data_IF_193320963501
#
_entry.id   IF_193320963501
#
_cell.length_a   1.000
_cell.length_b   1.000
_cell.length_c   1.000
_cell.angle_alpha   90.00
_cell.angle_beta   90.00
_cell.angle_gamma   90.00
#
_symmetry.space_group_name_H-M   'P 1'
#
loop_
_entity.id
_entity.type
_entity.pdbx_description
1 polymer ?
#
# COMPACT_ATOMS: atom_id res chain seq x y z
N UNK A 1 -6.99 7.09 -16.67
CA UNK A 1 -7.15 7.49 -15.47
C UNK A 1 -8.47 6.16 -14.65
N UNK A 2 -8.49 5.05 -15.38
CA UNK A 2 -9.41 4.37 -15.32
C UNK A 2 -10.07 3.54 -14.48
N UNK A 3 -8.81 2.79 -13.18
CA UNK A 3 -8.84 2.67 -12.16
C UNK A 3 -9.69 2.61 -11.14
N UNK A 4 -9.58 3.87 -11.02
CA UNK A 4 -9.83 4.45 -9.43
C UNK A 4 -11.31 4.95 -9.19
N UNK A 5 -12.00 3.77 -8.74
CA UNK A 5 -13.74 3.97 -9.07
C UNK A 5 -14.51 4.29 -7.68
N UNK A 6 -14.34 5.50 -7.47
CA UNK A 6 -15.12 5.97 -6.23
C UNK A 6 -16.91 6.88 -6.25
N UNK A 7 -17.22 5.47 -7.53
CA UNK A 7 -18.54 6.14 -8.05
C UNK A 7 -19.92 5.88 -7.30
N UNK A 8 -19.41 4.99 -6.00
CA UNK A 8 -20.24 4.36 -5.13
C UNK A 8 -20.42 5.58 -4.01
N UNK A 9 -18.90 6.51 -3.87
CA UNK A 9 -19.38 8.06 -2.75
C UNK A 9 -20.27 8.97 -3.35
N UNK A 10 -20.22 9.07 -4.78
CA UNK A 10 -20.86 10.14 -5.56
C UNK A 10 -22.22 9.97 -5.28
N UNK A 11 -22.99 8.59 -5.36
CA UNK A 11 -24.65 8.11 -5.28
C UNK A 11 -24.98 8.97 -4.28
N UNK A 12 -25.44 10.62 -4.62
CA UNK A 12 -26.43 11.49 -4.27
C UNK A 12 -28.37 10.49 -3.95
N UNK A 13 -28.41 10.19 -2.87
CA UNK A 13 -29.91 10.18 -2.39
C UNK A 13 -30.43 11.96 -2.32
N UNK A 14 -30.92 11.83 -3.87
CA UNK A 14 -31.53 13.65 -3.48
C UNK A 14 -32.95 13.48 -2.14
N UNK A 15 -32.65 14.24 -1.27
CA UNK A 15 -33.46 14.52 -0.34
C UNK A 15 -34.78 14.92 -0.90
N UNK A 16 -34.99 15.63 -2.15
CA UNK A 16 -36.34 15.83 -2.70
C UNK A 16 -37.06 14.66 -3.10
N UNK A 17 -35.94 13.91 -3.70
CA UNK A 17 -36.54 13.02 -4.40
C UNK A 17 -37.59 12.09 -3.65
N UNK A 18 -36.25 11.72 -2.44
CA UNK A 18 -37.31 11.08 -1.06
C UNK A 18 -37.94 11.52 -0.81
N UNK A 19 -38.51 12.89 -0.27
CA UNK A 19 -40.38 13.55 -0.16
C UNK A 19 -40.54 12.93 -1.22
N UNK A 20 -40.56 13.52 -2.43
CA UNK A 20 -41.59 13.06 -3.51
C UNK A 20 -42.04 11.36 -3.75
N UNK A 21 -41.17 10.76 -3.02
CA UNK A 21 -41.67 9.50 -3.43
C UNK A 21 -42.56 8.97 -1.93
N UNK A 22 -41.87 9.43 -0.52
CA UNK A 22 -42.61 9.47 0.17
C UNK A 22 -44.25 10.31 0.08
N UNK A 23 -44.63 11.11 -0.29
CA UNK A 23 -45.50 12.08 -0.83
C UNK A 23 -46.48 11.20 -1.58
N UNK A 24 -45.34 10.35 -2.50
CA UNK A 24 -46.77 9.47 -3.89
C UNK A 24 -47.48 8.60 -2.95
N UNK A 25 -46.35 7.80 -2.32
CA UNK A 25 -46.81 6.73 -1.39
C UNK A 25 -48.14 6.78 -0.09
N UNK A 26 -48.17 8.06 0.40
CA UNK A 26 -48.84 8.62 1.40
C UNK A 26 -50.28 9.00 0.52
N UNK A 27 -50.18 9.55 -0.67
CA UNK A 27 -51.26 9.64 -1.19
C UNK A 27 -51.89 8.43 -1.67
N UNK A 28 -50.97 7.36 -2.46
CA UNK A 28 -51.54 6.05 -2.98
C UNK A 28 -52.43 5.72 -1.58
N UNK A 29 -51.72 5.74 -0.45
CA UNK A 29 -52.68 4.95 0.88
C UNK A 29 -53.96 5.69 1.22
N UNK A 30 -52.91 7.04 1.09
CA UNK A 30 -55.26 7.68 1.07
C UNK A 30 -55.75 7.25 0.29
N UNK A 31 -55.57 7.41 -0.66
CA UNK A 31 -56.65 6.93 -1.88
C UNK A 31 -57.31 5.16 -1.52
N UNK A 32 -56.60 4.37 -1.21
CA UNK A 32 -56.86 3.06 -0.70
C UNK A 32 -57.94 3.23 0.53
N UNK A 33 -57.35 4.21 1.09
CA UNK A 33 -58.30 3.95 2.75
C UNK A 33 -59.49 4.59 2.25
N UNK A 34 -59.54 5.46 1.52
CA UNK A 34 -61.05 6.39 1.02
C UNK A 34 -61.93 5.55 0.15
N UNK A 35 -61.26 4.25 -0.55
CA UNK A 35 -62.34 3.35 -1.34
C UNK A 35 -62.83 2.40 -0.46
N UNK A 36 -62.04 2.36 0.66
CA UNK A 36 -62.70 1.07 1.80
C UNK A 36 -63.19 1.72 2.50
N UNK A 37 -63.87 3.15 2.93
CA UNK A 37 -64.39 3.75 4.11
C UNK A 37 -63.54 3.09 5.50
N UNK A 38 -62.28 3.08 5.36
CA UNK A 38 -61.37 3.24 6.20
C UNK A 38 -60.40 4.27 6.82
N UNK A 39 -60.14 5.02 8.06
CA UNK A 39 -59.64 5.52 8.30
C UNK A 39 -57.68 5.13 7.65
N UNK A 40 -57.32 6.29 7.73
CA UNK A 40 -55.91 6.48 6.59
C UNK A 40 -54.72 5.89 7.70
N UNK A 41 -54.73 5.90 8.77
CA UNK A 41 -53.60 5.15 10.31
C UNK A 41 -53.73 3.31 10.12
N UNK A 42 -55.17 2.88 9.93
CA UNK A 42 -55.58 1.68 9.83
C UNK A 42 -55.67 1.08 8.45
N UNK A 43 -55.85 1.71 7.47
CA UNK A 43 -55.34 1.13 6.07
C UNK A 43 -53.65 1.31 5.73
N UNK A 44 -53.21 1.84 6.54
CA UNK A 44 -51.36 1.85 6.83
C UNK A 44 -50.53 1.09 7.85
N UNK A 45 -51.39 0.16 8.50
CA UNK A 45 -51.25 -1.03 9.83
C UNK A 45 -51.97 -1.87 9.02
N UNK A 46 -52.67 -2.00 8.27
CA UNK A 46 -52.39 -3.55 7.53
C UNK A 46 -51.49 -3.82 6.27
N UNK A 47 -51.36 -2.73 5.99
CA UNK A 47 -50.35 -2.43 4.69
C UNK A 47 -48.76 -3.06 5.44
N UNK A 48 -48.94 -2.30 6.57
CA UNK A 48 -47.61 -2.70 7.41
C UNK A 48 -47.38 -3.87 7.77
N UNK A 49 -48.88 -4.94 8.21
CA UNK A 49 -48.58 -6.23 8.66
C UNK A 49 -48.28 -7.18 7.46
N UNK A 50 -49.16 -6.76 6.33
CA UNK A 50 -48.98 -7.84 5.38
C UNK A 50 -47.70 -7.78 4.97
N UNK A 51 -46.50 -6.30 4.92
CA UNK A 51 -45.42 -6.10 4.80
C UNK A 51 -44.42 -7.00 5.85
N UNK A 52 -44.85 -6.58 7.11
CA UNK A 52 -43.64 -7.88 8.11
C UNK A 52 -44.03 -9.41 7.80
N UNK A 53 -45.67 -9.65 7.07
CA UNK A 53 -45.76 -11.06 6.74
C UNK A 53 -44.72 -11.34 5.46
N UNK A 54 -44.82 -10.57 4.76
CA UNK A 54 -43.99 -10.69 3.08
C UNK A 54 -42.49 -11.14 3.51
N UNK A 55 -41.79 -10.07 4.62
CA UNK A 55 -40.28 -9.44 5.14
C UNK A 55 -40.28 -11.01 6.06
N UNK A 56 -40.88 -11.54 7.08
CA UNK A 56 -40.76 -13.17 8.03
C UNK A 56 -41.06 -13.90 6.35
N UNK A 57 -42.04 -14.12 5.50
CA UNK A 57 -41.88 -15.03 4.61
C UNK A 57 -40.53 -15.01 3.83
N UNK A 58 -39.90 -13.82 3.23
CA UNK A 58 -38.44 -13.87 2.67
C UNK A 58 -37.41 -14.36 3.98
N UNK A 59 -37.81 -13.60 5.03
CA UNK A 59 -36.74 -14.34 5.94
C UNK A 59 -36.42 -15.34 6.41
N UNK A 60 -37.95 -16.61 6.26
CA UNK A 60 -38.02 -17.70 6.59
C UNK A 60 -37.35 -18.29 5.27
N UNK A 61 -37.55 -17.77 3.94
CA UNK A 61 -37.06 -18.00 2.52
C UNK A 61 -35.84 -18.07 2.58
N UNK A 62 -34.86 -17.13 3.14
CA UNK A 62 -33.80 -16.92 3.07
C UNK A 62 -32.88 -17.75 4.25
N UNK A 63 -33.27 -17.95 5.37
CA UNK A 63 -32.80 -18.57 6.36
C UNK A 63 -33.20 -20.80 5.81
N UNK A 64 -34.28 -20.60 5.42
CA UNK A 64 -34.28 -22.09 4.71
C UNK A 64 -33.16 -22.19 3.28
N UNK A 65 -33.00 -20.88 2.33
CA UNK A 65 -32.55 -21.13 1.68
C UNK A 65 -30.53 -21.07 2.47
N UNK A 66 -30.19 -20.02 3.31
CA UNK A 66 -28.77 -20.22 4.38
C UNK A 66 -29.13 -21.41 4.90
N UNK A 67 -29.98 -22.41 5.50
CA UNK A 67 -29.23 -23.67 5.70
C UNK A 67 -29.24 -24.80 4.90
N UNK A 68 -30.17 -24.42 3.59
CA UNK A 68 -29.22 -25.39 2.28
C UNK A 68 -28.19 -24.88 1.85
N UNK A 69 -27.39 -23.58 2.00
CA UNK A 69 -26.05 -23.40 1.51
C UNK A 69 -25.09 -24.02 2.78
N UNK A 70 -25.75 -24.54 4.03
CA UNK A 70 -24.79 -24.61 4.86
C UNK A 70 -24.54 -26.35 4.81
N UNK A 71 -26.11 -27.01 4.75
CA UNK A 71 -25.71 -28.36 3.99
C UNK A 71 -25.20 -28.59 3.05
N UNK A 72 -25.04 -27.61 2.10
CA UNK A 72 -24.21 -27.48 0.21
C UNK A 72 -22.94 -27.75 0.84
N UNK A 73 -22.44 -26.35 1.75
CA UNK A 73 -21.43 -25.97 2.11
C UNK A 73 -20.11 -27.50 2.44
N UNK A 74 -20.51 -28.80 3.06
CA UNK A 74 -19.83 -29.96 3.10
C UNK A 74 -19.30 -30.05 1.49
N UNK A 75 -19.33 -29.50 0.43
CA UNK A 75 -19.09 -29.52 -0.84
C UNK A 75 -17.69 -28.68 -1.26
N UNK A 76 -17.46 -27.59 -0.17
CA UNK A 76 -15.94 -26.66 -0.14
C UNK A 76 -15.36 -27.06 -0.32
N UNK A 77 -14.74 -28.51 -0.56
CA UNK A 77 -13.42 -29.14 -0.75
C UNK A 77 -13.07 -29.04 -2.36
N UNK A 78 -13.69 -29.17 -3.13
CA UNK A 78 -13.61 -29.17 -4.47
C UNK A 78 -13.37 -27.83 -5.16
N UNK A 79 -13.68 -26.20 -5.16
CA UNK A 79 -13.71 -24.90 -5.35
C UNK A 79 -12.00 -24.46 -4.50
N UNK A 80 -12.00 -25.01 -3.49
CA UNK A 80 -10.87 -24.42 -2.94
C UNK A 80 -10.05 -25.66 -3.65
N UNK A 81 -9.89 -26.96 -3.80
CA UNK A 81 -8.79 -28.00 -4.44
C UNK A 81 -8.56 -27.45 -5.43
N UNK A 82 -9.91 -26.75 -6.65
CA UNK A 82 -9.60 -26.70 -7.79
C UNK A 82 -8.44 -25.39 -7.85
N UNK A 83 -8.73 -24.31 -6.84
CA UNK A 83 -7.81 -23.50 -6.65
C UNK A 83 -6.40 -23.61 -6.52
N UNK A 84 -6.66 -24.21 -5.22
CA UNK A 84 -5.21 -24.92 -5.02
C UNK A 84 -4.40 -25.46 -6.26
N UNK A 85 -5.07 -26.22 -7.22
CA UNK A 85 -4.61 -26.83 -8.47
C UNK A 85 -4.13 -25.70 -9.41
N UNK A 86 -5.27 -24.89 -9.77
CA UNK A 86 -4.74 -23.30 -10.11
C UNK A 86 -3.63 -23.03 -10.04
N UNK A 87 -3.25 -22.31 -8.90
CA UNK A 87 -2.28 -21.51 -8.33
C UNK A 87 -1.18 -22.65 -8.49
N UNK A 88 -1.26 -23.64 -7.86
CA UNK A 88 0.06 -24.81 -8.17
C UNK A 88 0.34 -24.80 -9.81
N UNK A 89 -0.66 -24.98 -10.37
CA UNK A 89 -0.14 -25.17 -12.33
C UNK A 89 -0.05 -23.63 -12.39
N UNK A 90 -0.22 -22.29 -12.02
CA UNK A 90 0.31 -21.08 -12.36
C UNK A 90 1.85 -21.30 -11.72
N UNK A 91 1.81 -21.82 -10.61
CA UNK A 91 3.46 -21.50 -10.32
C UNK A 91 4.35 -22.65 -11.02
N UNK A 92 3.86 -23.67 -10.96
CA UNK A 92 4.46 -24.73 -12.53
C UNK A 92 5.05 -24.31 -13.45
N UNK A 93 4.08 -23.33 -14.40
CA UNK A 93 4.33 -23.06 -15.27
C UNK A 93 5.20 -21.25 -15.07
N UNK A 94 5.13 -20.68 -14.63
CA UNK A 94 6.36 -19.82 -13.83
C UNK A 94 7.54 -20.35 -14.06
N UNK A 95 7.88 -21.10 -13.10
CA UNK A 95 8.68 -22.39 -12.76
C UNK A 95 9.23 -23.09 -14.06
N UNK A 96 8.48 -23.27 -15.08
CA UNK A 96 8.70 -23.88 -16.28
C UNK A 96 9.10 -22.86 -17.55
N UNK A 97 8.49 -21.29 -17.30
CA UNK A 97 8.98 -20.00 -17.70
C UNK A 97 10.50 -19.54 -17.36
N UNK A 98 10.29 -19.94 -16.03
CA UNK A 98 12.39 -19.25 -15.59
C UNK A 98 13.29 -20.41 -16.00
N UNK A 99 12.48 -21.90 -16.09
CA UNK A 99 13.63 -22.64 -16.80
C UNK A 99 14.30 -23.01 -18.24
N UNK A 100 13.03 -22.20 -18.91
CA UNK A 100 12.83 -22.24 -20.21
C UNK A 100 13.93 -20.69 -20.55
N UNK A 101 13.87 -19.76 -20.29
CA UNK A 101 14.92 -18.75 -19.86
C UNK A 101 16.48 -19.28 -19.46
N UNK A 102 16.11 -19.74 -18.37
CA UNK A 102 17.95 -20.10 -18.14
C UNK A 102 18.63 -21.06 -19.02
N UNK A 103 17.88 -21.87 -19.80
CA UNK A 103 18.29 -22.77 -20.49
C UNK A 103 18.45 -22.41 -21.78
N UNK A 104 17.55 -21.34 -22.59
CA UNK A 104 18.50 -20.25 -23.78
C UNK A 104 19.52 -19.64 -23.17
N UNK A 105 19.92 -18.82 -21.96
CA UNK A 105 20.79 -18.37 -21.38
C UNK A 105 22.44 -19.30 -21.50
N UNK A 106 21.84 -20.31 -21.11
CA UNK A 106 23.15 -21.23 -21.01
C UNK A 106 23.33 -21.59 -22.92
N UNK A 107 22.35 -21.85 -23.81
CA UNK A 107 22.73 -22.36 -24.51
C UNK A 107 23.94 -20.93 -25.79
N UNK A 108 23.24 -20.02 -25.16
CA UNK A 108 24.33 -19.00 -25.80
C UNK A 108 25.67 -18.40 -24.86
N UNK A 109 25.73 -19.13 -23.64
CA UNK A 109 26.76 -19.23 -23.41
C UNK A 109 27.90 -20.14 -23.95
N UNK A 110 27.51 -21.73 -23.96
CA UNK A 110 27.68 -22.73 -25.05
C UNK A 110 28.62 -22.14 -26.01
N UNK A 111 27.49 -21.24 -26.85
CA UNK A 111 27.55 -20.86 -28.17
C UNK A 111 29.13 -19.98 -27.83
N UNK A 112 28.99 -19.04 -27.54
CA UNK A 112 29.63 -18.43 -26.75
C UNK A 112 31.79 -19.03 -26.64
N UNK A 113 31.26 -20.06 -25.80
CA UNK A 113 32.61 -21.05 -25.46
C UNK A 113 32.76 -21.72 -26.20
N UNK A 114 32.14 -22.60 -27.16
CA UNK A 114 32.98 -22.83 -28.34
C UNK A 114 33.29 -22.03 -29.43
N UNK A 115 32.87 -20.50 -29.46
CA UNK A 115 33.71 -19.93 -30.34
C UNK A 115 34.71 -19.39 -29.92
N UNK A 116 35.00 -19.41 -28.79
CA UNK A 116 36.41 -19.15 -27.95
C UNK A 116 37.34 -20.44 -27.87
N UNK A 117 36.71 -21.71 -27.98
CA UNK A 117 37.58 -23.25 -28.26
C UNK A 117 37.87 -22.57 -29.76
N UNK A 118 37.09 -22.14 -30.83
CA UNK A 118 37.59 -22.40 -32.30
C UNK A 118 38.65 -21.39 -32.43
N UNK A 119 38.37 -20.34 -31.69
CA UNK A 119 39.62 -19.31 -31.85
C UNK A 119 40.67 -19.92 -31.45
N UNK A 120 40.74 -20.62 -30.06
CA UNK A 120 42.10 -21.30 -29.74
C UNK A 120 42.55 -22.62 -30.62
N UNK A 121 41.81 -22.69 -31.36
CA UNK A 121 41.90 -23.91 -32.45
C UNK A 121 42.90 -23.55 -33.64
N UNK A 122 42.74 -22.42 -33.98
CA UNK A 122 42.80 -21.60 -35.22
C UNK A 122 44.20 -20.65 -35.16
N UNK A 123 44.98 -20.65 -33.55
CA UNK A 123 46.33 -19.84 -33.16
C UNK A 123 47.13 -21.31 -32.66
N UNK A 124 47.62 -22.52 -33.19
CA UNK A 124 48.56 -22.99 -33.07
C UNK A 124 49.39 -22.68 -34.45
N UNK A 125 49.74 -22.15 -35.14
CA UNK A 125 50.66 -22.24 -36.00
C UNK A 125 52.00 -22.20 -35.60
N UNK A 126 52.87 -23.02 -35.78
CA UNK A 126 54.48 -22.84 -35.48
C UNK A 126 55.17 -22.12 -36.08
N UNK A 127 55.87 -21.42 -35.28
CA UNK A 127 56.52 -20.49 -35.83
C UNK A 127 58.21 -20.73 -35.23
N UNK A 128 58.82 -21.40 -35.66
CA UNK A 128 60.31 -21.30 -35.50
C UNK A 128 60.59 -20.33 -34.90
N UNK A 129 61.23 -20.40 -34.23
CA UNK A 129 62.02 -19.68 -33.13
C UNK A 129 62.99 -18.33 -33.90
N UNK A 130 62.74 -17.36 -34.64
CA UNK A 130 63.72 -16.05 -34.53
C UNK A 130 63.72 -14.94 -33.78
N UNK A 131 64.54 -14.80 -33.13
CA UNK A 131 64.58 -13.45 -32.46
C UNK A 131 64.24 -12.53 -33.06
N UNK A 132 62.76 -11.45 -32.53
CA UNK A 132 63.00 -9.92 -32.72
C UNK A 132 61.66 -9.24 -31.90
N UNK A 133 62.03 -8.53 -31.22
CA UNK A 133 61.84 -7.77 -29.76
C UNK A 133 60.84 -6.93 -31.00
N UNK A 134 59.52 -6.51 -30.82
CA UNK A 134 58.61 -5.90 -31.15
C UNK A 134 58.64 -4.07 -30.21
N UNK A 135 58.93 -3.79 -31.12
CA UNK A 135 58.90 -1.73 -30.51
C UNK A 135 57.41 -1.31 -29.96
N UNK A 136 57.76 -0.96 -28.94
CA UNK A 136 56.28 -0.55 -28.87
C UNK A 136 56.33 1.11 -28.88
N UNK A 137 55.76 1.76 -29.90
CA UNK A 137 55.52 2.97 -30.33
C UNK A 137 54.56 3.49 -29.35
N UNK A 138 55.03 5.09 -28.97
CA UNK A 138 53.94 5.59 -28.01
C UNK A 138 53.27 6.62 -29.28
N UNK A 139 52.22 6.85 -28.41
CA UNK A 139 51.11 7.90 -29.14
C UNK A 139 50.66 8.37 -27.39
N UNK A 140 51.35 9.53 -27.17
CA UNK A 140 50.30 10.12 -25.98
C UNK A 140 49.88 11.18 -26.59
N UNK A 141 48.13 11.20 -26.12
CA UNK A 141 47.61 12.47 -25.74
C UNK A 141 46.36 12.59 -24.94
N UNK A 142 46.26 12.59 -23.70
CA UNK A 142 45.44 13.72 -23.13
C UNK A 142 43.98 12.88 -22.77
N UNK A 143 43.26 12.96 -21.90
CA UNK A 143 43.54 13.42 -20.63
C UNK A 143 42.39 13.32 -19.73
N UNK A 144 42.58 13.30 -18.09
CA UNK A 144 41.37 13.26 -17.33
C UNK A 144 41.55 12.72 -16.10
N UNK A 145 42.56 11.60 -15.68
CA UNK A 145 42.64 10.85 -14.34
C UNK A 145 42.82 11.69 -13.44
N UNK A 146 41.52 11.82 -12.09
CA UNK A 146 41.74 12.89 -11.23
C UNK A 146 42.24 11.97 -9.93
N UNK A 147 43.51 13.14 -9.63
CA UNK A 147 44.92 12.69 -8.00
C UNK A 147 44.08 13.00 -6.93
N UNK A 148 44.37 11.78 -6.08
CA UNK A 148 44.02 11.84 -5.09
C UNK A 148 44.52 11.78 -3.91
N UNK A 149 45.50 13.54 -4.14
CA UNK A 149 46.39 13.95 -3.20
C UNK A 149 46.09 15.77 -2.88
N UNK A 150 44.64 16.24 -2.94
CA UNK A 150 44.72 17.70 -2.73
C UNK A 150 43.74 17.60 -1.68
N UNK A 151 43.21 17.16 -0.39
CA UNK A 151 42.63 17.75 0.56
C UNK A 151 43.38 17.66 2.19
N UNK A 152 44.23 18.41 2.05
CA UNK A 152 44.63 18.91 3.69
C UNK A 152 45.85 19.94 3.33
N UNK A 153 45.41 21.07 2.73
CA UNK A 153 45.70 22.26 3.32
C UNK A 153 45.22 23.38 2.54
N UNK A 154 43.92 23.93 3.56
CA UNK A 154 43.46 25.29 3.84
C UNK A 154 42.64 25.49 4.60
N UNK A 155 43.03 25.75 5.90
CA UNK A 155 41.98 26.73 7.22
C UNK A 155 43.24 27.20 8.23
N UNK A 156 44.26 27.97 7.98
CA UNK A 156 44.84 28.65 8.80
C UNK A 156 45.14 29.95 8.22
N UNK A 157 44.39 31.34 8.56
CA UNK A 157 45.47 32.54 9.45
C UNK A 157 43.94 33.24 9.81
N UNK A 158 43.31 33.25 10.78
CA UNK A 158 44.02 34.55 11.69
C UNK A 158 43.42 35.76 11.84
N UNK A 159 42.35 36.28 12.64
CA UNK A 159 42.65 37.02 14.05
C UNK A 159 42.00 37.16 15.28
N UNK A 160 42.66 37.38 16.23
CA UNK A 160 42.12 37.10 17.61
C UNK A 160 40.97 38.24 17.82
N UNK A 161 40.74 37.80 18.88
CA UNK A 161 39.57 38.66 19.87
C UNK A 161 38.97 38.27 20.88
N UNK A 162 39.57 38.09 22.35
CA UNK A 162 39.76 38.13 23.16
C UNK A 162 38.22 38.33 23.86
N UNK A 163 37.63 37.73 24.98
CA UNK A 163 36.41 38.39 26.11
C UNK A 163 35.75 37.40 26.63
N UNK A 164 36.61 37.11 27.92
CA UNK A 164 36.52 36.34 29.04
C UNK A 164 34.64 36.92 29.23
N UNK A 165 34.00 35.62 30.10
CA UNK A 165 33.29 35.76 31.39
C UNK A 165 32.52 34.66 31.61
N UNK A 166 32.99 33.68 32.77
CA UNK A 166 32.21 32.91 33.50
C UNK A 166 30.91 33.44 34.24
N UNK A 167 29.47 32.68 34.25
CA UNK A 167 29.00 32.58 35.38
C UNK A 167 28.18 31.60 35.33
N UNK A 168 27.92 31.11 36.56
CA UNK A 168 27.21 29.95 37.20
C UNK A 168 25.75 30.47 37.66
N UNK A 169 24.59 28.90 38.18
CA UNK A 169 23.54 28.85 39.05
C UNK A 169 22.14 29.20 38.90
N UNK A 170 22.35 27.89 38.98
CA UNK A 170 20.32 27.52 39.51
C UNK A 170 19.20 28.82 39.38
N UNK A 171 18.04 28.24 39.44
CA UNK A 171 17.27 26.98 39.43
C UNK A 171 15.75 27.59 39.70
N UNK A 172 15.05 26.82 39.98
CA UNK A 172 13.34 26.80 40.44
C UNK A 172 12.42 28.14 39.73
N UNK A 173 11.37 28.06 39.89
CA UNK A 173 9.91 26.96 39.85
C UNK A 173 8.80 27.58 40.05
N UNK A 174 7.58 27.63 39.05
CA UNK A 174 6.22 27.53 39.50
C UNK A 174 5.64 28.95 39.48
N UNK A 175 4.77 29.84 38.20
CA UNK A 175 3.47 29.78 38.86
C UNK A 175 2.51 30.12 37.50
N UNK A 176 1.10 29.66 38.16
CA UNK A 176 0.02 29.18 37.59
C UNK A 176 -0.74 30.49 37.59
N UNK A 177 -1.11 31.54 36.78
CA UNK A 177 -2.91 32.14 36.58
C UNK A 177 -2.82 32.78 35.27
N UNK A 178 -4.38 31.76 34.40
CA UNK A 178 -5.20 32.34 34.21
C UNK A 178 -5.63 33.33 32.92
N UNK A 179 -6.56 32.88 31.73
CA UNK A 179 -6.60 34.14 30.71
C UNK A 179 -7.10 33.35 29.62
N UNK A 180 -8.69 33.34 29.77
CA UNK A 180 -9.69 32.82 29.12
C UNK A 180 -10.02 33.95 27.56
N UNK A 181 -9.73 33.75 26.51
CA UNK A 181 -10.30 34.54 25.15
C UNK A 181 -10.29 33.62 23.97
N UNK A 182 -11.35 33.86 23.62
CA UNK A 182 -11.91 33.37 22.30
C UNK A 182 -11.16 34.21 21.29
N UNK A 183 -10.25 33.26 20.18
CA UNK A 183 -10.43 34.04 19.00
C UNK A 183 -9.29 33.45 18.08
N UNK A 184 -9.74 32.84 16.54
CA UNK A 184 -8.97 33.33 15.29
C UNK A 184 -8.01 31.91 14.93
N UNK A 185 -8.60 31.18 13.78
CA UNK A 185 -7.39 30.62 12.86
C UNK A 185 -6.20 30.57 12.60
N UNK A 186 -4.87 30.50 13.35
CA UNK A 186 -3.87 30.37 13.29
C UNK A 186 -3.35 29.37 12.24
N UNK A 187 -3.09 29.77 11.06
CA UNK A 187 -2.63 29.49 9.60
C UNK A 187 -1.33 28.79 9.92
N UNK A 188 -1.00 27.42 10.13
CA UNK A 188 0.51 26.92 10.06
C UNK A 188 1.11 27.19 9.30
N UNK A 189 2.41 28.02 8.90
CA UNK A 189 3.00 28.36 7.51
C UNK A 189 3.76 27.33 7.36
N UNK A 190 3.19 27.19 6.16
CA UNK A 190 4.26 26.08 4.92
C UNK A 190 3.70 25.41 4.15
N UNK A 191 1.64 25.18 4.63
CA UNK A 191 1.41 24.19 3.47
C UNK A 191 0.52 25.33 2.17
N UNK A 192 1.25 25.49 1.09
CA UNK A 192 0.58 25.80 0.11
C UNK A 192 -0.37 25.52 -0.34
N UNK A 193 -1.57 26.58 -0.13
CA UNK A 193 -2.88 26.21 -0.28
C UNK A 193 -2.77 25.91 -1.81
N UNK A 194 -3.21 24.53 -1.92
CA UNK A 194 -3.29 23.97 -3.49
C UNK A 194 -4.67 24.27 -4.03
N UNK A 195 -4.81 25.11 -4.83
CA UNK A 195 -6.49 25.19 -5.50
C UNK A 195 -6.61 24.23 -6.49
N UNK A 196 -7.42 22.97 -5.70
CA UNK A 196 -8.00 21.62 -6.67
C UNK A 196 -9.41 22.44 -7.36
N UNK A 197 -9.70 21.58 -7.81
CA UNK A 197 -10.78 21.65 -8.25
C UNK A 197 -11.98 21.63 -7.30
N UNK A 198 -13.40 22.27 -6.92
CA UNK A 198 -14.08 21.98 -6.18
C UNK A 198 -14.66 20.48 -6.25
N UNK A 199 -15.16 20.08 -7.24
CA UNK A 199 -15.13 18.84 -7.36
C UNK A 199 -14.35 17.33 -6.73
N UNK A 200 -13.28 18.07 -6.75
CA UNK A 200 -12.63 16.50 -6.00
C UNK A 200 -12.12 17.31 -4.19
N UNK A 201 -12.53 18.65 -3.90
CA UNK A 201 -12.56 18.84 -2.63
C UNK A 201 -13.95 18.61 -1.96
N UNK A 202 -14.89 18.17 -2.92
CA UNK A 202 -16.18 18.08 -2.36
C UNK A 202 -16.01 15.72 -2.10
N UNK A 203 -14.75 15.54 -2.93
CA UNK A 203 -14.99 14.11 -3.13
C UNK A 203 -13.88 13.81 -1.55
N UNK A 204 -12.81 14.57 -1.59
CA UNK A 204 -11.89 14.54 -0.42
C UNK A 204 -12.84 14.18 1.06
N UNK A 205 -14.03 15.59 1.48
CA UNK A 205 -15.15 15.73 2.07
C UNK A 205 -15.65 14.27 2.68
N UNK A 206 -16.37 13.54 1.39
CA UNK A 206 -17.32 12.40 1.39
C UNK A 206 -16.10 11.14 1.66
N UNK A 207 -14.88 11.56 1.60
CA UNK A 207 -13.64 10.09 2.10
C UNK A 207 -13.45 10.32 3.99
N UNK A 208 -14.07 11.55 3.99
CA UNK A 208 -13.87 11.75 5.74
C UNK A 208 -12.38 12.33 5.80
N UNK A 209 -12.17 12.83 4.34
CA UNK A 209 -10.27 13.45 5.06
C UNK A 209 -10.93 15.12 5.34
N UNK A 210 -11.02 15.45 6.32
CA UNK A 210 -11.61 16.42 7.21
C UNK A 210 -10.51 17.71 7.43
N UNK A 211 -9.31 17.03 7.58
CA UNK A 211 -7.92 17.54 8.02
C UNK A 211 -7.89 18.60 6.44
N UNK A 212 -6.71 19.70 6.38
CA UNK A 212 -6.65 20.22 5.09
C UNK A 212 -5.26 19.38 4.59
N UNK A 213 -4.28 19.22 5.47
CA UNK A 213 -3.24 18.08 4.78
C UNK A 213 -3.62 16.83 4.35
N UNK A 214 -4.87 16.16 4.30
CA UNK A 214 -5.46 14.96 4.40
C UNK A 214 -6.15 16.01 2.87
N UNK A 215 -7.02 16.29 3.08
CA UNK A 215 -7.37 16.80 1.82
C UNK A 215 -6.11 16.93 0.56
N UNK A 216 -5.34 17.69 0.77
CA UNK A 216 -4.39 18.01 -0.06
C UNK A 216 -3.39 17.11 -0.49
N UNK A 217 -3.40 15.48 0.58
CA UNK A 217 -2.28 14.78 -0.05
C UNK A 217 -3.78 13.72 -1.00
N UNK A 218 -4.67 13.84 -0.78
CA UNK A 218 -6.23 13.35 -1.29
C UNK A 218 -6.56 13.57 -2.39
N UNK A 219 -6.26 14.81 -3.07
CA UNK A 219 -6.40 15.78 -3.89
C UNK A 219 -5.48 15.40 -4.96
N UNK A 220 -3.71 15.27 -4.15
CA UNK A 220 -2.56 15.40 -4.94
C UNK A 220 -2.75 13.57 -5.79
N UNK A 221 -3.00 13.02 -5.15
CA UNK A 221 -3.21 11.26 -5.16
C UNK A 221 -4.30 11.48 -6.49
N UNK A 222 -5.41 11.38 -6.16
CA UNK A 222 -6.31 11.48 -7.53
C UNK A 222 -5.76 11.99 -8.82
N UNK A 223 -5.15 12.96 -8.64
CA UNK A 223 -5.10 13.88 -9.71
C UNK A 223 -3.97 13.91 -10.27
N UNK A 224 -3.02 13.03 -9.65
CA UNK A 224 -1.44 12.52 -10.13
C UNK A 224 -2.21 11.15 -11.05
N UNK A 225 -0.78 11.09 -12.10
CA UNK A 225 -0.81 9.65 -12.52
C UNK A 225 -0.20 8.90 -12.09
N UNK A 226 0.13 7.58 -12.49
CA UNK A 226 0.80 6.48 -11.28
C UNK A 226 2.73 6.51 -10.81
N UNK A 227 2.91 7.17 -12.27
CA UNK A 227 4.45 7.48 -12.00
C UNK A 227 4.68 9.27 -11.08
N UNK A 228 3.41 9.95 -11.27
CA UNK A 228 4.04 11.38 -11.13
C UNK A 228 3.74 11.89 -9.37
N UNK A 229 2.53 10.71 -9.31
CA UNK A 229 2.26 10.69 -7.59
C UNK A 229 3.40 11.10 -6.59
N UNK A 230 4.35 10.41 -6.84
CA UNK A 230 5.43 10.64 -5.68
C UNK A 230 6.42 11.41 -5.95
N UNK A 231 6.68 12.39 -6.66
CA UNK A 231 7.28 13.47 -7.14
C UNK A 231 6.29 14.64 -6.54
N UNK A 232 4.85 14.58 -6.86
CA UNK A 232 4.04 15.62 -6.49
C UNK A 232 3.58 15.49 -4.95
N UNK A 233 3.39 14.38 -4.25
CA UNK A 233 3.13 14.71 -3.05
C UNK A 233 4.59 14.76 -2.66
N UNK A 234 6.07 14.74 -2.80
CA UNK A 234 7.30 15.59 -1.81
C UNK A 234 7.04 16.48 -2.09
N UNK A 235 6.49 17.59 -3.22
CA UNK A 235 6.96 18.92 -3.59
C UNK A 235 5.71 19.42 -2.50
N UNK A 236 4.82 18.86 -2.17
CA UNK A 236 3.98 19.33 -0.71
C UNK A 236 4.55 20.11 0.05
N UNK A 237 6.02 19.57 0.84
CA UNK A 237 6.94 19.76 1.38
C UNK A 237 5.81 20.25 3.27
N UNK A 238 5.51 18.60 3.33
CA UNK A 238 4.75 18.87 4.52
C UNK A 238 5.88 18.31 5.69
N UNK A 239 4.96 18.48 6.72
CA UNK A 239 6.44 18.58 7.79
C UNK A 239 6.00 17.16 8.22
N UNK A 240 6.92 16.82 9.26
CA UNK A 240 7.56 15.45 9.75
C UNK A 240 6.22 14.97 10.30
N UNK A 241 5.40 14.78 11.41
CA UNK A 241 3.91 14.80 11.87
C UNK A 241 3.04 14.40 10.82
N UNK A 242 3.52 15.20 9.55
CA UNK A 242 2.15 15.71 8.63
C UNK A 242 2.47 14.73 7.70
N UNK A 243 3.68 14.41 7.05
CA UNK A 243 4.39 13.73 5.99
C UNK A 243 3.63 12.39 6.18
N UNK A 244 3.25 11.61 7.64
CA UNK A 244 2.95 10.44 8.11
C UNK A 244 1.36 10.10 7.86
N UNK A 245 0.33 11.19 7.32
CA UNK A 245 -0.44 11.86 6.92
C UNK A 245 -1.07 11.15 5.52
N UNK A 246 0.22 10.95 4.54
CA UNK A 246 0.61 10.33 2.99
C UNK A 246 0.21 9.22 3.78
N UNK A 247 0.91 7.84 4.46
CA UNK A 247 0.42 6.72 4.00
C UNK A 247 -0.96 6.25 4.83
N UNK A 248 -1.46 7.12 5.60
CA UNK A 248 -2.64 6.79 6.53
C UNK A 248 -3.79 7.39 4.58
N UNK A 249 -3.67 8.31 4.45
CA UNK A 249 -4.85 8.35 3.30
C UNK A 249 -4.62 7.05 2.02
N UNK A 250 -3.23 7.16 1.99
CA UNK A 250 -2.87 6.02 0.87
C UNK A 250 -3.45 4.40 1.39
N UNK A 251 -3.72 4.38 2.90
CA UNK A 251 -3.99 2.91 3.29
C UNK A 251 -5.66 3.64 3.16
N UNK A 252 -6.54 4.41 3.60
CA UNK A 252 -7.68 4.75 3.82
C UNK A 252 -8.13 4.93 2.15
N UNK A 253 -7.63 5.55 1.38
CA UNK A 253 -8.32 5.40 0.26
C UNK A 253 -8.20 3.51 -0.71
N UNK A 254 -7.58 2.27 -0.54
CA UNK A 254 -7.83 1.85 -0.74
C UNK A 254 -8.49 0.52 0.07
N UNK A 255 -9.22 1.14 1.27
CA UNK A 255 -9.97 0.95 2.01
C UNK A 255 -11.47 1.59 1.75
N UNK A 256 -11.17 2.58 0.63
CA UNK A 256 -12.66 2.78 -0.35
C UNK A 256 -12.63 2.56 -1.35
N UNK A 257 -11.66 2.21 -2.24
CA UNK A 257 -12.10 1.43 -3.69
C UNK A 257 -12.90 0.06 -3.62
N UNK A 258 -13.45 0.40 -4.56
CA UNK A 258 -14.35 -0.99 -4.72
C UNK A 258 -13.86 -2.26 -4.91
N UNK A 259 -12.53 -2.17 -5.70
CA UNK A 259 -11.84 -3.16 -5.93
C UNK A 259 -10.21 -2.91 -5.71
N UNK A 260 -9.39 -3.65 -4.76
CA UNK A 260 -7.80 -3.25 -5.19
C UNK A 260 -7.38 -2.35 -6.20
N UNK A 261 -6.52 -1.35 -5.57
CA UNK A 261 -5.73 -1.11 -7.17
C UNK A 261 -4.00 -0.94 -5.98
N UNK A 262 -3.47 -2.08 -7.15
CA UNK A 262 -1.91 -1.63 -6.96
C UNK A 262 -1.14 -0.84 -6.63
N UNK A 263 -1.78 0.05 -7.38
CA UNK A 263 -1.21 1.69 -7.30
C UNK A 263 -0.77 2.37 -5.89
N UNK A 264 -1.87 2.38 -5.11
CA UNK A 264 -1.20 2.54 -3.46
C UNK A 264 -0.39 1.72 -2.76
N UNK A 265 -0.25 0.36 -3.17
CA UNK A 265 0.69 -0.06 -2.87
C UNK A 265 2.06 0.09 -2.76
N UNK A 266 2.40 0.26 -4.00
CA UNK A 266 3.13 0.75 -4.87
C UNK A 266 4.00 2.00 -4.58
N UNK A 267 2.73 3.00 -4.29
CA UNK A 267 2.78 4.18 -3.85
C UNK A 267 4.47 4.39 -2.30
N UNK A 268 2.86 3.60 -1.86
CA UNK A 268 3.62 3.28 -0.07
C UNK A 268 4.98 2.36 0.23
N UNK A 269 5.15 1.68 -1.28
CA UNK A 269 6.63 0.85 -1.06
C UNK A 269 7.76 2.25 -1.44
N UNK A 270 7.28 3.04 -2.69
CA UNK A 270 8.56 4.32 -2.69
C UNK A 270 8.85 4.74 -1.73
N UNK A 271 7.54 5.37 -0.86
CA UNK A 271 8.02 5.94 0.61
C UNK A 271 8.35 5.54 1.66
N UNK A 272 8.13 3.64 2.00
CA UNK A 272 8.90 2.98 2.63
C UNK A 272 10.71 2.94 2.46
N UNK A 273 10.76 3.02 0.91
CA UNK A 273 12.14 3.12 0.10
C UNK A 273 13.31 4.06 0.50
N UNK A 274 11.99 5.46 1.13
CA UNK A 274 13.17 6.83 0.81
C UNK A 274 13.23 7.02 2.58
N UNK A 275 12.64 6.57 3.06
CA UNK A 275 12.61 7.07 5.01
C UNK A 275 11.89 5.79 5.74
N UNK A 276 12.67 5.46 6.66
CA UNK A 276 12.46 4.68 7.36
C UNK A 276 11.17 4.48 8.64
N UNK A 277 10.54 5.97 8.70
CA UNK A 277 9.50 6.69 9.19
C UNK A 277 8.32 5.77 8.87
N UNK A 278 8.10 5.91 7.23
CA UNK A 278 7.24 5.25 6.78
C UNK A 278 7.31 3.86 6.93
N UNK A 279 7.96 3.02 7.03
CA UNK A 279 7.86 1.82 6.91
C UNK A 279 7.36 1.60 8.38
N UNK A 280 7.92 2.20 9.32
CA UNK A 280 6.74 2.36 10.97
C UNK A 280 5.30 2.68 11.01
N UNK A 281 5.71 3.54 10.09
CA UNK A 281 3.84 4.71 10.09
C UNK A 281 2.75 3.55 9.49
N UNK A 282 3.87 2.79 8.56
CA UNK A 282 2.85 1.87 7.54
C UNK A 282 2.42 0.36 8.44
N UNK A 283 3.38 -0.08 9.39
CA UNK A 283 2.98 -1.22 10.57
C UNK A 283 2.04 -0.66 11.48
N UNK A 284 2.21 0.33 11.92
CA UNK A 284 1.25 1.04 12.94
C UNK A 284 -0.22 1.47 12.13
N UNK A 285 -0.34 1.41 10.82
CA UNK A 285 -1.60 1.81 10.22
C UNK A 285 -1.97 0.48 9.87
N UNK A 286 -1.35 -0.80 9.77
CA UNK A 286 -1.53 -1.97 9.13
C UNK A 286 -2.08 -3.00 10.27
N UNK A 287 -1.62 -2.71 11.96
CA UNK A 287 -1.75 -3.48 12.83
C UNK A 287 -3.23 -2.82 13.35
N UNK A 288 -3.80 -1.05 13.40
CA UNK A 288 -4.55 -0.47 13.58
C UNK A 288 -6.00 -1.30 13.37
N UNK A 289 -5.72 -1.46 11.75
CA UNK A 289 -6.75 -1.96 10.88
C UNK A 289 -6.80 -3.36 10.95
N UNK A 290 -5.67 -4.56 11.29
CA UNK A 290 -6.07 -5.63 11.40
C UNK A 290 -6.68 -5.98 13.11
N UNK A 291 -6.49 -5.07 14.46
CA UNK A 291 -7.16 -5.63 15.27
C UNK A 291 -8.82 -5.03 15.09
N UNK A 292 -8.89 -4.04 14.17
CA UNK A 292 -10.54 -3.42 13.99
C UNK A 292 -10.86 -4.04 13.02
N UNK A 293 -10.72 -5.43 12.28
CA UNK A 293 -10.74 -6.00 11.12
C UNK A 293 -12.72 -6.31 10.90
N UNK A 294 -12.60 -6.11 12.49
CA UNK A 294 -14.92 -6.69 12.51
C UNK A 294 -15.12 -5.38 12.12
N UNK A 295 -14.87 -4.34 12.30
CA UNK A 295 -15.38 -2.84 11.59
C UNK A 295 -15.65 -2.50 10.25
N UNK A 296 -14.93 -3.54 9.43
CA UNK A 296 -14.46 -3.00 8.21
C UNK A 296 -15.74 -3.71 7.61
N UNK A 297 -15.69 -3.41 6.10
CA UNK A 297 -17.05 -4.38 5.43
C UNK A 297 -15.94 -5.48 4.49
N UNK A 298 -16.59 -6.58 4.13
CA UNK A 298 -15.89 -7.30 3.70
C UNK A 298 -15.09 -6.93 2.39
N UNK A 299 -15.46 -6.31 1.26
CA UNK A 299 -14.47 -5.70 0.25
C UNK A 299 -13.62 -5.21 0.87
N UNK A 300 -13.87 -4.61 2.09
CA UNK A 300 -12.75 -3.80 2.40
C UNK A 300 -11.55 -5.04 3.34
N UNK A 301 -11.90 -5.51 3.91
CA UNK A 301 -10.95 -6.43 4.24
C UNK A 301 -10.43 -7.51 3.20
N UNK A 302 -11.06 -7.84 2.03
CA UNK A 302 -10.39 -8.31 1.34
C UNK A 302 -9.48 -7.00 0.39
N UNK A 303 -9.54 -6.20 0.12
CA UNK A 303 -8.76 -5.37 -0.41
C UNK A 303 -7.35 -4.63 0.25
N UNK A 304 -7.79 -4.62 2.05
CA UNK A 304 -6.89 -4.72 2.93
C UNK A 304 -5.98 -6.23 2.87
N UNK A 305 -6.72 -7.46 2.42
CA UNK A 305 -5.51 -8.23 2.25
C UNK A 305 -4.66 -8.43 1.16
N UNK A 306 -5.43 -7.71 -0.23
CA UNK A 306 -4.09 -7.45 -1.24
C UNK A 306 -3.42 -6.43 -1.14
N UNK A 307 -3.98 -5.82 -0.34
CA UNK A 307 -2.79 -4.40 -0.21
C UNK A 307 -1.66 -5.11 0.80
N UNK A 308 -1.75 -5.28 1.88
CA UNK A 308 -0.73 -6.65 2.53
C UNK A 308 0.05 -7.55 1.97
N UNK A 309 -0.52 -8.37 0.93
CA UNK A 309 -0.14 -9.21 0.23
C UNK A 309 1.07 -8.35 -0.38
N UNK A 310 0.70 -7.11 -1.03
CA UNK A 310 1.46 -6.48 -2.29
C UNK A 310 2.71 -5.90 -1.42
N UNK A 311 2.64 -5.60 -0.17
CA UNK A 311 3.55 -5.16 0.16
C UNK A 311 4.68 -5.55 1.52
N UNK A 312 4.22 -7.26 1.22
CA UNK A 312 5.26 -8.09 1.62
C UNK A 312 5.80 -8.17 0.28
N UNK A 313 5.27 -8.75 -1.10
CA UNK A 313 5.82 -8.86 -2.40
C UNK A 313 7.02 -7.60 -2.54
N UNK A 314 6.95 -6.74 -2.26
CA UNK A 314 7.10 -5.61 -2.74
C UNK A 314 8.57 -5.28 -1.12
N UNK A 315 8.99 -6.11 -0.32
CA UNK A 315 9.13 -5.84 0.82
C UNK A 315 9.36 -4.68 1.76
N UNK A 316 7.77 -3.74 1.28
CA UNK A 316 8.17 -2.55 2.14
C UNK A 316 7.70 -2.62 3.85
N UNK A 317 7.30 -3.75 4.01
CA UNK A 317 6.93 -4.31 5.22
C UNK A 317 7.14 -5.78 5.79
N UNK A 318 8.07 -5.89 6.76
CA UNK A 318 7.84 -7.75 6.71
C UNK A 318 6.53 -8.33 7.19
N UNK A 319 6.56 -9.76 7.46
CA UNK A 319 5.60 -10.47 7.98
C UNK A 319 5.84 -10.13 9.60
N UNK A 320 6.21 -9.23 10.28
CA UNK A 320 6.70 -8.73 11.87
C UNK A 320 4.76 -8.49 11.86
N UNK A 321 4.35 -7.64 10.89
CA UNK A 321 3.20 -6.93 10.58
C UNK A 321 1.84 -7.76 11.71
N UNK A 322 2.27 -9.03 11.46
CA UNK A 322 1.08 -10.12 11.77
C UNK A 322 1.16 -10.62 12.86
N UNK A 323 2.27 -10.10 13.62
CA UNK A 323 2.10 -10.24 14.83
C UNK A 323 1.22 -10.14 16.23
N UNK A 324 0.74 -9.20 15.86
CA UNK A 324 -0.57 -8.41 16.22
C UNK A 324 -1.57 -9.17 16.65
N UNK A 325 -1.85 -10.63 15.92
CA UNK A 325 -3.17 -11.26 15.61
C UNK A 325 -2.69 -12.54 16.48
N UNK A 326 -3.60 -12.50 17.67
CA UNK A 326 -3.65 -14.02 18.64
C UNK A 326 -3.56 -15.36 17.48
N UNK A 327 -2.36 -15.69 17.58
CA UNK A 327 -2.73 -17.17 16.83
C UNK A 327 -3.20 -18.35 17.79
N UNK A 328 -3.27 -18.29 19.10
CA UNK A 328 -3.69 -18.84 20.48
C UNK A 328 -5.27 -18.95 20.13
N UNK A 329 -5.84 -17.54 19.65
CA UNK A 329 -7.21 -18.20 19.72
C UNK A 329 -7.62 -16.67 18.45
N UNK A 330 -7.42 -17.84 17.49
CA UNK A 330 -8.28 -17.28 16.00
C UNK A 330 -9.72 -17.09 16.00
N UNK A 331 -10.26 -16.21 15.50
CA UNK A 331 -11.40 -15.71 15.01
C UNK A 331 -11.82 -16.10 13.69
N UNK A 332 -12.94 -16.33 13.46
CA UNK A 332 -13.26 -16.89 12.04
C UNK A 332 -12.89 -15.61 10.83
N UNK A 333 -13.05 -14.77 11.33
CA UNK A 333 -12.83 -13.77 10.83
C UNK A 333 -11.28 -13.15 10.66
N UNK A 334 -10.31 -13.10 11.71
CA UNK A 334 -8.54 -12.89 11.43
C UNK A 334 -8.22 -14.69 10.76
N UNK A 335 -8.99 -15.29 11.05
CA UNK A 335 -8.37 -16.38 10.00
C UNK A 335 -8.68 -16.64 8.40
N UNK A 336 -10.04 -16.16 8.16
CA UNK A 336 -10.11 -15.35 6.45
C UNK A 336 -9.41 -14.73 5.87
N UNK A 337 -9.25 -13.72 7.38
CA UNK A 337 -8.27 -12.47 6.55
C UNK A 337 -6.42 -12.93 6.20
N UNK A 338 -6.16 -14.03 7.66
CA UNK A 338 -4.88 -14.54 6.54
C UNK A 338 -4.99 -15.49 5.93
N UNK A 339 -5.84 -16.23 5.47
CA UNK A 339 -6.35 -17.27 4.63
C UNK A 339 -5.83 -16.54 2.89
N UNK A 340 -6.77 -15.22 2.96
CA UNK A 340 -6.53 -14.16 1.96
C UNK A 340 -5.85 -13.68 1.55
N UNK A 341 -4.96 -13.01 3.00
CA UNK A 341 -3.49 -12.30 2.15
C UNK A 341 -2.17 -13.15 2.01
N UNK A 342 -1.94 -14.68 2.95
CA UNK A 342 -1.18 -15.67 2.02
C UNK A 342 -1.16 -15.79 0.81
N UNK A 343 -2.90 -16.17 0.51
CA UNK A 343 -3.20 -16.41 -1.17
C UNK A 343 -2.76 -15.40 -1.64
N UNK A 344 -2.66 -14.61 -1.86
CA UNK A 344 -2.32 -13.19 -2.44
C UNK A 344 -0.94 -12.99 -2.26
N UNK A 345 -0.49 -13.53 -1.97
CA UNK A 345 1.60 -13.25 -1.45
C UNK A 345 1.80 -14.53 -2.24
N UNK A 346 1.29 -15.73 -1.53
CA UNK A 346 1.85 -16.71 -2.32
C UNK A 346 1.82 -16.98 -3.46
N UNK A 347 0.14 -16.65 -4.63
CA UNK A 347 0.54 -17.01 -5.66
C UNK A 347 0.55 -15.90 -6.51
N UNK A 348 0.91 -14.28 -6.09
CA UNK A 348 1.59 -13.02 -6.96
C UNK A 348 3.02 -13.08 -6.86
N UNK A 349 3.39 -13.63 -6.01
CA UNK A 349 4.87 -13.23 -5.27
C UNK A 349 6.14 -15.02 -6.14
N UNK A 350 7.15 -14.18 -6.43
CA UNK A 350 8.46 -14.95 -7.13
C UNK A 350 8.72 -15.83 -5.51
N UNK A 351 9.44 -17.07 -5.92
CA UNK A 351 10.00 -18.44 -4.99
C UNK A 351 10.88 -17.54 -4.17
N UNK A 352 11.85 -16.65 -4.45
CA UNK A 352 13.05 -15.77 -3.65
C UNK A 352 12.48 -15.28 -3.26
N UNK A 353 10.91 -14.17 -3.14
CA UNK A 353 10.50 -12.95 -2.41
C UNK A 353 10.03 -13.67 -1.10
N UNK A 354 9.57 -15.11 -1.38
CA UNK A 354 8.58 -15.81 -0.18
C UNK A 354 9.73 -16.43 0.51
N UNK A 355 10.80 -16.73 0.09
CA UNK A 355 11.86 -17.63 0.79
C UNK A 355 12.66 -16.63 1.59
N UNK A 356 12.98 -15.06 1.45
CA UNK A 356 13.26 -13.94 1.74
C UNK A 356 12.40 -13.72 3.07
N UNK A 357 11.32 -13.66 2.54
CA UNK A 357 10.36 -12.67 4.12
C UNK A 357 9.88 -13.84 4.69
N UNK A 358 9.61 -14.88 4.67
CA UNK A 358 10.30 -16.29 5.61
C UNK A 358 11.37 -16.51 6.53
N UNK A 359 12.07 -16.39 5.95
CA UNK A 359 13.89 -16.73 5.97
C UNK A 359 14.08 -15.06 6.94
N UNK A 360 13.52 -13.87 7.05
CA UNK A 360 13.89 -13.00 7.89
C UNK A 360 12.50 -13.30 9.38
N UNK A 361 12.04 -13.85 9.26
CA UNK A 361 11.14 -14.20 10.60
C UNK A 361 11.69 -15.38 11.22
N UNK A 362 12.59 -16.08 9.94
CA UNK A 362 13.15 -17.40 11.07
C UNK A 362 14.62 -17.05 11.92
N UNK A 363 15.16 -16.20 11.03
CA UNK A 363 16.12 -15.45 11.60
C UNK A 363 15.94 -14.26 12.77
N UNK A 364 14.84 -13.49 12.72
CA UNK A 364 14.80 -12.86 13.79
C UNK A 364 14.23 -13.15 15.28
N UNK A 365 13.70 -14.69 15.18
CA UNK A 365 13.34 -15.52 16.32
C UNK A 365 15.06 -15.90 17.23
N UNK A 366 16.43 -15.83 16.42
CA UNK A 366 16.97 -15.93 16.76
C UNK A 366 18.08 -14.77 17.19
N UNK A 367 18.27 -14.32 18.23
CA UNK A 367 19.44 -13.61 19.20
C UNK A 367 19.10 -11.83 19.02
N UNK A 368 19.02 -11.58 20.00
CA UNK A 368 18.75 -9.38 20.06
C UNK A 368 19.98 -8.91 19.56
N UNK A 369 19.54 -8.13 18.71
CA UNK A 369 20.67 -6.73 18.62
C UNK A 369 19.75 -6.07 17.47
N UNK A 370 19.35 -4.56 17.64
CA UNK A 370 18.91 -4.15 16.93
C UNK A 370 18.42 -4.30 15.28
N UNK A 371 16.78 -4.44 15.20
CA UNK A 371 16.51 -4.28 13.33
C UNK A 371 16.80 -3.39 12.84
N UNK A 372 18.14 -3.27 12.24
CA UNK A 372 18.38 -2.50 10.49
C UNK A 372 17.39 -3.03 9.71
N UNK A 373 16.20 -2.43 9.53
CA UNK A 373 15.87 -2.28 8.28
C UNK A 373 16.23 -2.14 7.54
N UNK A 374 17.15 -2.71 6.66
CA UNK A 374 18.42 -2.83 5.24
C UNK A 374 17.64 -2.27 4.33
N UNK A 375 17.74 -0.92 4.05
CA UNK A 375 16.83 -0.33 3.00
C UNK A 375 17.40 -1.13 1.77
N UNK A 376 17.41 -2.23 0.90
CA UNK A 376 17.40 -2.55 -0.36
C UNK A 376 17.20 -2.12 -1.36
N UNK A 377 16.98 -0.67 -1.69
CA UNK A 377 16.26 0.02 -2.90
C UNK A 377 17.41 0.65 -3.19
N UNK A 378 18.26 -1.10 -3.77
CA UNK A 378 19.32 -0.57 -4.80
C UNK A 378 19.40 -1.51 -5.98
N UNK A 379 18.78 -2.54 -6.31
CA UNK A 379 18.72 -3.84 -7.58
C UNK A 379 19.01 -4.32 -7.89
N UNK A 380 17.29 -3.22 -8.82
CA UNK A 380 17.03 -4.42 -9.58
C UNK A 380 16.22 -3.22 -10.53
N UNK A 381 17.29 -1.96 -11.04
CA UNK A 381 16.99 -1.96 -12.82
C UNK A 381 18.67 -1.56 -12.99
N UNK A 382 18.67 -2.83 -14.03
CA UNK A 382 19.89 -3.06 -14.95
C UNK A 382 20.08 -4.31 -15.56
N UNK A 383 19.23 -5.45 -16.12
CA UNK A 383 18.89 -5.66 -17.05
C UNK A 383 18.10 -6.38 -18.03
#
# INVERSE_FOLDING_TARGET
MDDRDFSYLLTRKCKRKEIRKTSKKVKKVSKIAFSKHQKVATAVQEQLSDKKGKKRAKRKRQAEKKQQKLLEQEDEPQELEAFLKEAEQVRRQRMREELDDDDAEIQRLEKKLNSRKDKNSQSVSAIDGDDQMPTEEFLDDEDGGFDFSDLCQASSNIEEGSGSEEDSVLGEAVDQQNGEQVMDAAQTPGVEVMNFDPALVNLASKANMCSETRRNVFCTIISSEKDTAFERLQKLRLDGPQEREIIRVCVECTLLESQHNQFYSMLVNKFCGSHARFQVTTQYVLWDLIKDLHSLKDHQQQNLAQMVADLFKFQAVGLSVLRIVDFSNLTQLASTFLKRTFYYFLSSSRDFVIRDAFLRVINSAGGGSSTSFQCRCAAVEQK
#
